data_IF_837398255231
#
_entry.id   IF_837398255231
#
_cell.length_a   1.000
_cell.length_b   1.000
_cell.length_c   1.000
_cell.angle_alpha   90.00
_cell.angle_beta   90.00
_cell.angle_gamma   90.00
#
_symmetry.space_group_name_H-M   'P 1'
#
loop_
_entity.id
_entity.type
_entity.pdbx_description
1 polymer ?
#
# COMPACT_ATOMS: atom_id res chain seq x y z
N UNK A 1 -14.82 63.02 -48.31
CA UNK A 1 -14.51 62.10 -47.67
C UNK A 1 -14.92 60.73 -48.55
N UNK A 2 -15.47 60.77 -49.79
CA UNK A 2 -16.09 59.50 -50.21
C UNK A 2 -15.09 58.48 -50.97
N UNK A 3 -13.45 59.06 -51.31
CA UNK A 3 -12.49 58.12 -51.83
C UNK A 3 -12.07 57.40 -50.68
N UNK A 4 -11.89 57.63 -49.44
CA UNK A 4 -10.80 56.33 -48.38
C UNK A 4 -11.57 55.26 -48.08
N UNK A 5 -12.82 55.42 -48.14
CA UNK A 5 -13.59 53.68 -48.32
C UNK A 5 -13.58 52.99 -49.34
N UNK A 6 -13.86 53.54 -50.24
CA UNK A 6 -13.22 52.69 -51.40
C UNK A 6 -11.72 52.07 -51.83
N UNK A 7 -11.06 52.96 -51.59
CA UNK A 7 -9.22 52.68 -51.54
C UNK A 7 -9.08 51.39 -50.23
N UNK A 8 -9.42 51.61 -49.54
CA UNK A 8 -9.47 50.37 -48.50
C UNK A 8 -10.02 49.08 -48.85
N UNK A 9 -11.54 49.18 -49.28
CA UNK A 9 -11.88 48.20 -49.65
C UNK A 9 -11.60 47.46 -51.11
N UNK A 10 -10.47 48.28 -51.62
CA UNK A 10 -9.64 48.01 -52.70
C UNK A 10 -8.50 47.14 -52.08
N UNK A 11 -7.57 47.70 -51.00
CA UNK A 11 -6.85 46.83 -50.68
C UNK A 11 -6.97 45.52 -50.21
N UNK A 12 -7.95 45.53 -49.42
CA UNK A 12 -8.74 44.56 -48.11
C UNK A 12 -8.91 43.38 -49.33
N UNK A 13 -9.77 43.81 -50.13
CA UNK A 13 -10.19 42.33 -51.36
C UNK A 13 -8.48 42.06 -52.39
N UNK A 14 -7.28 43.03 -52.29
CA UNK A 14 -6.11 42.24 -53.21
C UNK A 14 -5.36 41.43 -51.63
N UNK A 15 -5.71 42.03 -51.07
CA UNK A 15 -5.06 41.29 -49.58
C UNK A 15 -5.59 39.78 -49.74
N UNK A 16 -6.98 39.73 -49.65
CA UNK A 16 -7.83 38.19 -49.84
C UNK A 16 -7.26 38.04 -50.91
N UNK A 17 -7.39 38.32 -52.23
CA UNK A 17 -7.19 37.88 -53.37
C UNK A 17 -6.00 37.01 -53.48
N UNK A 18 -4.60 37.44 -52.93
CA UNK A 18 -3.21 37.22 -52.43
C UNK A 18 -3.46 36.41 -51.06
N UNK A 19 -3.89 36.35 -50.38
CA UNK A 19 -4.43 35.40 -49.53
C UNK A 19 -4.59 33.88 -49.87
N UNK A 20 -5.43 33.99 -51.01
CA UNK A 20 -6.67 32.73 -51.59
C UNK A 20 -5.42 32.05 -52.96
N UNK A 21 -4.99 32.81 -53.29
CA UNK A 21 -3.19 32.64 -54.04
C UNK A 21 -2.60 31.91 -53.39
N UNK A 22 -2.01 32.37 -52.37
CA UNK A 22 -1.29 31.20 -51.60
C UNK A 22 -1.69 30.65 -50.71
N UNK A 23 -3.24 30.34 -50.27
CA UNK A 23 -3.40 29.12 -50.38
C UNK A 23 -3.58 28.07 -50.99
N UNK A 24 -4.05 28.45 -52.20
CA UNK A 24 -3.90 27.39 -53.68
C UNK A 24 -2.66 27.13 -53.86
N UNK A 25 -1.43 27.66 -53.69
CA UNK A 25 0.03 27.58 -53.94
C UNK A 25 0.47 26.47 -52.80
N UNK A 26 0.11 27.11 -51.61
CA UNK A 26 0.12 25.44 -50.63
C UNK A 26 -0.27 24.43 -51.14
N UNK A 27 -1.35 24.33 -51.15
CA UNK A 27 -2.18 23.27 -51.54
C UNK A 27 -1.75 22.83 -52.68
N UNK A 28 -0.97 22.77 -53.58
CA UNK A 28 -0.52 22.16 -54.43
C UNK A 28 1.05 22.14 -54.08
N UNK A 29 2.09 22.47 -53.33
CA UNK A 29 2.41 22.31 -52.88
C UNK A 29 2.90 20.71 -51.93
N UNK A 30 1.43 20.94 -50.92
CA UNK A 30 1.24 19.83 -50.10
C UNK A 30 0.63 18.54 -50.80
N UNK A 31 0.19 18.52 -52.34
CA UNK A 31 -0.01 17.58 -52.60
C UNK A 31 1.30 17.10 -52.90
N UNK A 32 2.01 17.50 -53.55
CA UNK A 32 3.34 16.77 -54.22
C UNK A 32 4.31 16.30 -53.08
N UNK A 33 4.44 16.83 -52.30
CA UNK A 33 5.33 16.39 -50.84
C UNK A 33 4.15 15.27 -50.51
N UNK A 34 3.27 15.04 -50.16
CA UNK A 34 2.23 13.40 -50.05
C UNK A 34 2.78 12.42 -50.83
N UNK A 35 2.41 13.21 -52.09
CA UNK A 35 2.77 11.84 -53.19
C UNK A 35 4.10 11.80 -52.80
N UNK A 36 5.22 12.45 -52.96
CA UNK A 36 6.28 11.99 -52.92
C UNK A 36 6.86 11.42 -51.65
N UNK A 37 6.10 11.55 -50.67
CA UNK A 37 6.09 10.56 -49.12
C UNK A 37 5.51 9.35 -49.66
N UNK A 38 4.26 9.17 -50.30
CA UNK A 38 3.86 7.59 -50.11
C UNK A 38 4.91 7.14 -51.16
N UNK A 39 4.99 7.70 -52.09
CA UNK A 39 6.48 6.96 -53.27
C UNK A 39 7.65 6.38 -51.89
N UNK A 40 8.21 7.09 -51.42
CA UNK A 40 9.41 6.99 -50.71
C UNK A 40 8.92 6.01 -49.82
N UNK A 41 8.03 6.21 -48.85
CA UNK A 41 7.29 5.38 -48.07
C UNK A 41 7.15 3.53 -48.53
N UNK A 42 6.89 3.90 -49.64
CA UNK A 42 6.37 2.64 -49.83
C UNK A 42 7.76 2.08 -50.60
N UNK A 43 8.64 2.44 -51.29
CA UNK A 43 9.92 1.88 -50.90
C UNK A 43 10.97 1.25 -50.02
N UNK A 44 10.43 2.19 -48.76
CA UNK A 44 11.35 1.93 -47.33
C UNK A 44 10.21 0.41 -46.74
N UNK A 45 9.02 0.57 -46.96
CA UNK A 45 8.11 -0.23 -46.98
C UNK A 45 8.39 -1.71 -47.51
N UNK A 46 9.22 -1.91 -48.73
CA UNK A 46 9.43 -3.07 -49.58
C UNK A 46 10.46 -3.38 -48.73
N UNK A 47 11.78 -2.90 -48.31
CA UNK A 47 12.89 -3.10 -47.44
C UNK A 47 12.23 -3.28 -46.37
N UNK A 48 11.74 -3.01 -45.69
CA UNK A 48 11.54 -3.49 -44.25
C UNK A 48 10.48 -4.72 -44.31
N UNK A 49 9.50 -5.15 -45.27
CA UNK A 49 8.87 -6.33 -45.37
C UNK A 49 10.16 -7.38 -45.93
N UNK A 50 11.22 -7.18 -46.68
CA UNK A 50 12.59 -7.62 -46.82
C UNK A 50 12.86 -8.42 -45.39
N UNK A 51 13.23 -7.34 -44.27
CA UNK A 51 14.24 -7.25 -43.54
C UNK A 51 13.18 -8.01 -41.73
N UNK A 52 11.69 -7.44 -42.13
CA UNK A 52 11.10 -7.90 -40.93
C UNK A 52 10.22 -8.87 -40.85
N UNK A 53 9.85 -8.99 -42.39
CA UNK A 53 8.49 -9.92 -42.62
C UNK A 53 7.24 -9.39 -42.67
N UNK A 54 5.92 -10.10 -42.84
CA UNK A 54 4.64 -9.01 -43.48
C UNK A 54 4.24 -8.72 -42.21
N UNK A 55 4.41 -9.03 -41.22
CA UNK A 55 3.55 -8.85 -39.43
C UNK A 55 3.99 -8.08 -39.31
N UNK A 56 5.46 -7.88 -38.62
CA UNK A 56 5.60 -6.30 -38.68
C UNK A 56 5.46 -5.29 -39.09
N UNK A 57 5.37 -5.20 -40.44
CA UNK A 57 4.73 -4.38 -41.58
C UNK A 57 3.85 -4.10 -41.67
N UNK A 58 3.10 -4.81 -41.45
CA UNK A 58 1.65 -4.50 -41.38
C UNK A 58 0.70 -3.09 -41.14
N UNK A 59 0.68 -2.68 -40.51
CA UNK A 59 0.65 -1.26 -39.69
C UNK A 59 1.07 -0.37 -40.74
N UNK A 60 2.42 -0.20 -41.22
CA UNK A 60 2.48 0.65 -42.27
C UNK A 60 2.32 0.29 -43.53
N UNK A 61 1.64 -1.03 -44.23
CA UNK A 61 0.97 -1.12 -45.65
C UNK A 61 -0.48 -0.73 -45.13
N UNK A 62 -1.05 -0.88 -44.26
CA UNK A 62 -2.54 -0.52 -43.57
C UNK A 62 -2.35 1.14 -43.78
N UNK A 63 -1.23 1.76 -43.37
CA UNK A 63 -1.33 3.11 -42.96
C UNK A 63 -0.78 4.03 -45.26
N UNK A 64 -0.27 3.46 -45.50
CA UNK A 64 0.02 3.57 -47.05
C UNK A 64 -1.25 3.54 -47.90
N UNK A 65 -1.98 2.13 -47.41
CA UNK A 65 -3.44 2.20 -48.25
C UNK A 65 -4.54 3.21 -47.71
N UNK A 66 -4.48 3.60 -46.68
CA UNK A 66 -5.53 4.68 -45.92
C UNK A 66 -4.68 6.27 -46.50
N UNK A 67 -3.79 6.43 -46.64
CA UNK A 67 -2.60 7.41 -47.27
C UNK A 67 -3.40 7.52 -48.80
N UNK A 68 -3.52 6.45 -49.70
CA UNK A 68 -3.40 6.34 -50.95
C UNK A 68 -4.97 6.69 -50.98
N UNK A 69 -5.84 6.51 -50.21
CA UNK A 69 -7.45 6.48 -50.56
C UNK A 69 -7.32 7.94 -50.45
N UNK A 70 -7.14 8.70 -49.19
CA UNK A 70 -7.47 9.74 -48.71
C UNK A 70 -6.43 10.86 -50.02
N UNK A 71 -5.54 10.89 -50.37
CA UNK A 71 -4.79 10.94 -51.66
C UNK A 71 -5.75 11.67 -52.47
N UNK A 72 -6.42 10.25 -53.30
CA UNK A 72 -7.55 10.33 -54.17
C UNK A 72 -8.79 11.50 -53.97
N UNK A 73 -8.77 11.74 -52.68
CA UNK A 73 -9.85 13.07 -52.15
C UNK A 73 -9.35 14.18 -52.57
N UNK A 74 -7.82 14.37 -52.38
CA UNK A 74 -7.15 15.75 -52.17
C UNK A 74 -7.07 15.89 -53.87
N UNK A 75 -6.92 14.71 -54.62
CA UNK A 75 -6.31 15.37 -56.33
C UNK A 75 -8.23 15.73 -56.79
N UNK A 76 -9.43 14.50 -56.15
CA UNK A 76 -10.73 15.17 -56.85
C UNK A 76 -10.58 16.12 -56.60
N UNK A 77 -10.64 16.92 -55.14
CA UNK A 77 -10.90 18.35 -54.30
C UNK A 77 -9.78 19.38 -55.49
N UNK A 78 -8.97 19.02 -56.06
CA UNK A 78 -7.76 19.65 -56.84
C UNK A 78 -8.13 20.15 -58.08
N UNK A 79 -8.79 19.00 -58.35
CA UNK A 79 -9.27 18.51 -60.01
C UNK A 79 -10.48 19.96 -60.10
N UNK A 80 -11.28 19.82 -59.35
CA UNK A 80 -12.54 20.54 -58.90
C UNK A 80 -12.32 22.29 -58.77
N UNK A 81 -11.39 22.40 -58.36
CA UNK A 81 -10.80 24.03 -57.92
C UNK A 81 -10.03 24.42 -59.67
N UNK A 82 -10.26 23.83 -60.33
CA UNK A 82 -9.48 23.78 -61.88
C UNK A 82 -10.19 23.26 -62.96
N UNK A 83 -11.58 22.76 -62.85
CA UNK A 83 -12.52 22.89 -63.92
C UNK A 83 -13.23 23.89 -64.42
N UNK A 84 -13.82 23.91 -65.76
CA UNK A 84 -14.67 24.81 -66.15
C UNK A 84 -15.78 25.53 -65.76
N UNK A 85 -16.05 25.29 -64.71
CA UNK A 85 -17.17 25.51 -63.80
C UNK A 85 -16.68 27.10 -62.65
N UNK A 86 -16.80 28.04 -62.73
CA UNK A 86 -16.63 29.11 -61.72
C UNK A 86 -17.34 29.32 -60.49
N UNK A 87 -15.95 28.03 -59.75
CA UNK A 87 -16.57 28.22 -57.97
C UNK A 87 -16.66 30.02 -57.03
N UNK A 88 -16.83 30.05 -56.25
CA UNK A 88 -17.09 31.03 -55.16
C UNK A 88 -15.97 31.02 -54.49
N UNK A 89 -14.72 31.91 -54.24
CA UNK A 89 -13.80 32.29 -53.89
C UNK A 89 -14.01 31.13 -52.28
N UNK A 90 -15.10 31.20 -51.67
CA UNK A 90 -14.92 30.61 -50.73
C UNK A 90 -15.09 29.10 -50.31
N UNK A 91 -16.18 28.61 -51.54
CA UNK A 91 -15.67 27.07 -51.91
C UNK A 91 -14.67 26.96 -51.76
N UNK A 92 -13.13 27.96 -52.95
CA UNK A 92 -12.17 27.17 -53.55
C UNK A 92 -11.22 27.31 -51.84
N UNK A 93 -11.29 28.22 -51.19
CA UNK A 93 -10.35 28.33 -49.51
C UNK A 93 -11.13 26.81 -48.87
N UNK A 94 -12.08 26.63 -48.77
CA UNK A 94 -12.58 25.27 -48.10
C UNK A 94 -12.09 24.18 -48.54
N UNK A 95 -11.80 23.97 -49.92
CA UNK A 95 -11.08 22.72 -51.03
C UNK A 95 -9.66 22.92 -50.65
N UNK A 96 -9.28 24.20 -51.06
CA UNK A 96 -7.35 24.20 -50.49
C UNK A 96 -7.69 24.12 -49.49
N UNK A 97 -8.23 24.50 -48.37
CA UNK A 97 -8.03 23.82 -46.75
C UNK A 97 -7.92 22.19 -46.20
N UNK A 98 -9.04 21.95 -47.47
CA UNK A 98 -8.93 20.14 -46.91
C UNK A 98 -8.16 19.75 -47.65
N UNK A 99 -7.48 19.89 -48.96
CA UNK A 99 -6.01 19.77 -49.78
C UNK A 99 -5.15 19.77 -48.52
N UNK A 100 -4.88 20.58 -48.17
CA UNK A 100 -3.52 21.06 -47.13
C UNK A 100 -3.97 19.40 -45.61
N UNK A 101 -4.88 19.80 -45.39
CA UNK A 101 -4.98 18.60 -43.61
C UNK A 101 -4.59 17.43 -44.45
N UNK A 102 -5.36 17.15 -45.52
CA UNK A 102 -5.83 15.52 -46.07
C UNK A 102 -4.00 15.41 -46.03
N UNK A 103 -3.01 16.34 -46.85
CA UNK A 103 -1.56 16.09 -47.35
C UNK A 103 -0.79 16.55 -45.73
N UNK A 104 -1.20 16.94 -44.76
CA UNK A 104 -0.85 17.15 -43.44
C UNK A 104 -1.09 15.67 -42.69
N UNK A 105 -2.32 15.18 -42.78
CA UNK A 105 -2.39 13.91 -42.06
C UNK A 105 -1.90 12.83 -42.76
N UNK A 106 -1.79 12.90 -43.66
CA UNK A 106 -1.04 11.34 -44.50
C UNK A 106 0.78 11.50 -44.32
N UNK A 107 1.22 12.76 -44.20
CA UNK A 107 2.90 13.19 -44.05
C UNK A 107 2.90 12.41 -42.54
N UNK A 108 2.18 13.15 -41.36
CA UNK A 108 2.63 12.60 -40.63
C UNK A 108 2.05 10.76 -39.94
N UNK A 109 0.87 10.69 -40.64
CA UNK A 109 0.54 9.52 -40.15
C UNK A 109 2.00 8.35 -40.63
N UNK A 110 2.86 8.26 -42.12
CA UNK A 110 3.58 7.82 -42.52
C UNK A 110 4.77 7.87 -41.82
N UNK A 111 5.01 9.16 -41.80
CA UNK A 111 6.40 9.33 -40.92
C UNK A 111 5.95 8.77 -39.21
N UNK A 112 4.77 8.73 -38.65
CA UNK A 112 4.84 7.88 -37.08
C UNK A 112 4.81 6.57 -37.41
N UNK A 113 4.89 5.76 -38.26
CA UNK A 113 4.65 4.67 -38.91
C UNK A 113 5.97 4.01 -39.25
N UNK A 114 6.26 4.90 -39.99
CA UNK A 114 8.12 4.85 -40.16
C UNK A 114 9.04 4.58 -39.24
N UNK A 115 8.82 5.39 -38.15
CA UNK A 115 9.54 6.00 -36.88
C UNK A 115 9.12 4.96 -36.03
N UNK A 116 8.28 4.10 -35.73
CA UNK A 116 7.77 3.21 -34.87
C UNK A 116 8.49 1.37 -35.31
N UNK A 117 8.97 1.61 -37.05
CA UNK A 117 9.62 0.39 -37.20
C UNK A 117 11.36 0.15 -37.19
N UNK A 118 11.72 1.29 -36.77
CA UNK A 118 13.44 1.80 -36.50
C UNK A 118 13.84 0.71 -35.59
N UNK A 119 13.34 0.99 -34.03
CA UNK A 119 13.72 0.26 -33.49
C UNK A 119 13.74 -1.61 -33.61
N UNK A 120 12.31 -1.98 -34.54
CA UNK A 120 12.54 -3.23 -34.71
C UNK A 120 14.00 -3.54 -35.92
N UNK A 121 14.18 -3.08 -37.30
CA UNK A 121 15.48 -2.74 -38.06
C UNK A 121 16.35 -2.77 -36.76
N UNK A 122 16.75 -2.11 -36.24
CA UNK A 122 18.06 -1.97 -35.68
C UNK A 122 18.17 -3.20 -34.55
N UNK A 123 17.16 -3.91 -33.96
CA UNK A 123 17.06 -5.07 -33.16
C UNK A 123 17.38 -6.56 -34.02
N UNK A 124 16.77 -6.46 -35.46
CA UNK A 124 16.89 -7.02 -37.05
C UNK A 124 18.44 -7.31 -36.89
N UNK A 125 18.71 -5.97 -36.92
CA UNK A 125 20.56 -5.84 -37.66
C UNK A 125 21.40 -6.75 -36.86
N UNK A 126 21.19 -5.98 -35.31
CA UNK A 126 22.06 -6.38 -34.25
C UNK A 126 22.38 -8.02 -33.84
N UNK A 127 20.75 -8.78 -34.16
CA UNK A 127 20.96 -10.00 -33.93
C UNK A 127 22.01 -11.05 -34.04
N UNK A 128 22.92 -10.82 -35.14
CA UNK A 128 24.07 -11.99 -35.12
C UNK A 128 24.89 -11.40 -33.99
N UNK A 129 25.20 -10.58 -33.83
CA UNK A 129 25.93 -9.58 -32.73
C UNK A 129 25.89 -10.41 -31.47
N UNK A 130 24.10 -10.39 -31.44
CA UNK A 130 23.74 -10.90 -30.06
C UNK A 130 23.70 -12.42 -29.95
N UNK A 131 23.48 -13.08 -30.78
CA UNK A 131 23.79 -14.34 -31.77
C UNK A 131 25.46 -15.00 -30.49
N UNK A 132 26.14 -14.44 -31.14
CA UNK A 132 27.50 -13.95 -31.10
C UNK A 132 28.09 -13.93 -29.18
N UNK A 133 27.44 -13.02 -29.01
CA UNK A 133 27.71 -12.81 -27.32
C UNK A 133 26.77 -13.93 -26.41
N UNK A 134 25.15 -14.44 -26.74
CA UNK A 134 25.43 -15.52 -26.11
C UNK A 134 26.08 -17.06 -26.52
N UNK A 135 26.54 -17.34 -27.54
CA UNK A 135 27.28 -18.30 -27.32
C UNK A 135 28.68 -18.17 -27.03
N UNK A 136 29.20 -16.90 -27.04
CA UNK A 136 30.48 -16.60 -26.13
C UNK A 136 30.24 -16.80 -24.24
N UNK A 137 28.85 -16.18 -24.03
CA UNK A 137 28.48 -16.29 -23.11
C UNK A 137 28.41 -17.89 -22.13
N UNK A 138 27.54 -18.24 -23.29
CA UNK A 138 27.48 -19.64 -22.77
C UNK A 138 28.47 -20.38 -22.53
N UNK A 139 29.36 -20.28 -22.85
CA UNK A 139 31.09 -20.97 -22.75
C UNK A 139 31.77 -20.50 -21.96
N UNK A 140 31.29 -19.09 -21.25
CA UNK A 140 32.43 -18.64 -20.07
C UNK A 140 31.06 -19.10 -19.11
N UNK A 141 30.16 -19.24 -19.61
CA UNK A 141 29.42 -19.54 -18.26
C UNK A 141 29.82 -21.10 -17.61
N UNK A 142 29.39 -22.02 -18.80
CA UNK A 142 30.22 -23.17 -18.51
C UNK A 142 31.25 -23.59 -18.00
N UNK A 143 32.11 -23.00 -18.34
CA UNK A 143 33.68 -23.10 -17.45
C UNK A 143 33.65 -22.69 -15.85
N UNK A 144 33.17 -22.10 -15.76
CA UNK A 144 32.11 -21.92 -14.52
C UNK A 144 31.38 -23.23 -13.59
N UNK A 145 30.68 -23.63 -14.21
CA UNK A 145 30.02 -24.83 -13.86
C UNK A 145 30.54 -25.72 -12.45
N UNK A 146 31.84 -26.43 -13.05
CA UNK A 146 32.77 -27.21 -12.35
C UNK A 146 33.19 -26.49 -10.76
N UNK A 147 33.51 -25.57 -10.71
CA UNK A 147 33.46 -24.52 -9.78
C UNK A 147 32.30 -24.81 -8.87
N UNK A 148 30.74 -24.48 -9.52
CA UNK A 148 29.99 -24.42 -8.97
C UNK A 148 29.50 -25.54 -8.22
N UNK A 149 29.73 -26.70 -8.99
CA UNK A 149 29.61 -28.43 -8.37
C UNK A 149 30.42 -28.33 -7.48
N UNK A 150 31.52 -28.30 -7.38
CA UNK A 150 32.66 -28.46 -6.71
C UNK A 150 32.12 -27.42 -5.17
N UNK A 151 32.06 -26.24 -5.25
CA UNK A 151 31.05 -25.55 -4.21
C UNK A 151 30.04 -26.30 -3.80
N UNK A 152 29.17 -26.70 -4.23
CA UNK A 152 27.81 -27.36 -4.03
C UNK A 152 28.07 -28.88 -3.00
N UNK A 153 29.14 -29.65 -3.40
CA UNK A 153 30.02 -30.59 -2.66
C UNK A 153 30.69 -30.10 -1.63
N UNK A 154 31.31 -28.93 -1.54
CA UNK A 154 32.06 -28.55 0.07
C UNK A 154 30.87 -28.07 1.24
N UNK A 155 30.39 -27.43 0.61
CA UNK A 155 28.81 -26.79 1.18
C UNK A 155 27.97 -28.13 1.59
N UNK A 156 27.86 -29.13 1.12
CA UNK A 156 27.37 -30.11 1.09
C UNK A 156 27.96 -31.57 2.39
N UNK A 157 28.81 -31.20 3.09
CA UNK A 157 30.36 -31.63 4.22
C UNK A 157 29.72 -30.84 5.45
N UNK A 158 29.24 -29.61 4.96
CA UNK A 158 28.74 -28.54 6.31
C UNK A 158 27.20 -28.78 6.54
N UNK A 159 26.58 -28.29 5.82
CA UNK A 159 25.36 -27.85 5.56
C UNK A 159 24.35 -29.24 5.71
N UNK A 160 23.28 -29.11 6.32
CA UNK A 160 22.65 -30.47 6.06
C UNK A 160 21.86 -30.15 4.88
N UNK A 161 20.98 -31.30 4.52
CA UNK A 161 20.39 -31.27 3.21
C UNK A 161 19.18 -30.90 2.94
N UNK A 162 18.57 -30.41 4.00
CA UNK A 162 17.50 -29.35 3.83
C UNK A 162 17.91 -28.03 3.87
N UNK A 163 19.00 -27.53 4.26
CA UNK A 163 19.54 -25.92 4.18
C UNK A 163 19.89 -26.05 2.26
N UNK A 164 20.67 -27.02 2.19
CA UNK A 164 21.59 -26.86 0.92
C UNK A 164 19.70 -26.87 -0.54
N UNK A 165 18.58 -27.41 0.15
CA UNK A 165 17.56 -28.28 -0.67
C UNK A 165 17.57 -27.01 -2.00
N UNK A 166 17.78 -25.45 -2.06
CA UNK A 166 17.77 -24.77 -2.61
C UNK A 166 18.63 -24.82 -3.70
N UNK A 167 19.35 -25.00 -3.33
CA UNK A 167 20.52 -24.53 -4.09
C UNK A 167 21.53 -26.22 -4.89
N UNK A 168 20.96 -27.44 -4.07
CA UNK A 168 21.94 -28.72 -4.56
C UNK A 168 21.62 -29.09 -6.06
N UNK A 169 20.80 -28.75 -6.90
CA UNK A 169 20.79 -28.76 -8.00
C UNK A 169 20.90 -27.42 -9.16
N UNK A 170 21.36 -26.50 -8.84
CA UNK A 170 21.70 -25.31 -9.39
C UNK A 170 22.48 -25.41 -10.44
N UNK A 171 23.92 -25.77 -10.44
CA UNK A 171 24.48 -26.87 -11.25
C UNK A 171 23.78 -27.13 -12.59
N UNK A 172 23.28 -27.86 -12.21
CA UNK A 172 22.91 -29.04 -13.35
C UNK A 172 21.93 -28.40 -14.47
N UNK A 173 20.79 -27.66 -13.13
CA UNK A 173 19.76 -26.24 -13.70
C UNK A 173 20.42 -25.78 -14.81
N UNK A 174 21.58 -24.82 -14.50
CA UNK A 174 22.47 -23.87 -15.26
C UNK A 174 23.12 -24.56 -16.85
N UNK A 175 23.25 -25.86 -16.64
CA UNK A 175 24.38 -26.66 -17.89
C UNK A 175 22.78 -26.86 -18.62
N UNK A 176 21.83 -27.25 -18.09
CA UNK A 176 20.74 -27.32 -19.44
C UNK A 176 20.05 -26.07 -19.31
N UNK A 177 19.80 -25.17 -18.86
CA UNK A 177 19.48 -23.69 -19.81
C UNK A 177 20.43 -23.13 -20.36
N UNK A 178 22.10 -23.52 -20.11
CA UNK A 178 23.06 -23.21 -21.57
C UNK A 178 22.76 -24.09 -22.43
N UNK A 179 22.33 -25.50 -22.10
CA UNK A 179 22.28 -26.35 -23.60
C UNK A 179 21.16 -25.82 -24.16
N UNK A 180 19.95 -25.44 -23.78
CA UNK A 180 18.85 -24.76 -23.82
C UNK A 180 18.72 -23.59 -24.97
N UNK A 181 19.76 -21.80 -24.42
CA UNK A 181 20.79 -21.46 -24.63
C UNK A 181 20.80 -21.41 -26.38
N UNK A 182 21.76 -21.97 -26.11
CA UNK A 182 22.67 -22.48 -27.20
C UNK A 182 21.72 -23.57 -28.48
N UNK A 183 20.82 -24.23 -28.28
CA UNK A 183 19.86 -24.85 -28.96
C UNK A 183 19.23 -23.79 -29.78
N UNK A 184 18.39 -22.26 -28.95
CA UNK A 184 17.70 -21.59 -29.73
C UNK A 184 18.56 -20.69 -29.91
N UNK A 185 19.73 -20.40 -29.80
CA UNK A 185 20.66 -19.59 -30.73
C UNK A 185 20.69 -20.37 -32.45
N UNK A 186 20.76 -21.40 -32.46
CA UNK A 186 20.81 -22.65 -33.76
C UNK A 186 19.96 -22.01 -33.84
N UNK A 187 18.39 -22.51 -33.84
CA UNK A 187 16.94 -22.27 -34.13
C UNK A 187 16.92 -20.89 -34.69
N UNK A 188 17.33 -19.50 -33.95
CA UNK A 188 17.21 -18.28 -34.62
C UNK A 188 18.10 -18.42 -35.65
N UNK A 189 19.58 -18.74 -35.85
CA UNK A 189 20.23 -18.50 -37.13
C UNK A 189 19.53 -19.04 -38.30
N UNK A 190 18.30 -20.59 -38.01
CA UNK A 190 18.12 -21.08 -39.24
C UNK A 190 16.80 -20.68 -39.67
N UNK A 191 16.19 -20.13 -38.67
CA UNK A 191 14.85 -19.50 -38.78
C UNK A 191 15.10 -17.87 -39.92
N UNK A 192 16.42 -17.33 -39.31
CA UNK A 192 16.88 -15.89 -40.30
C UNK A 192 17.21 -16.33 -41.80
N UNK A 193 17.69 -17.43 -41.94
CA UNK A 193 17.98 -17.84 -42.98
C UNK A 193 17.13 -18.66 -43.65
N UNK A 194 15.84 -18.94 -43.31
CA UNK A 194 14.39 -19.30 -43.71
C UNK A 194 13.52 -17.91 -44.52
N UNK A 195 14.39 -16.86 -43.82
CA UNK A 195 13.18 -15.42 -44.00
C UNK A 195 12.17 -15.54 -42.85
N UNK A 196 12.37 -16.17 -41.77
CA UNK A 196 11.18 -15.99 -40.64
C UNK A 196 11.67 -15.30 -39.62
N UNK A 197 11.86 -13.99 -39.88
CA UNK A 197 12.41 -13.16 -38.67
C UNK A 197 11.30 -13.06 -37.22
N UNK A 198 10.28 -13.19 -37.37
CA UNK A 198 9.69 -12.78 -36.08
C UNK A 198 10.16 -14.44 -35.18
N UNK A 199 10.01 -15.04 -36.08
CA UNK A 199 10.70 -16.60 -35.13
C UNK A 199 11.94 -16.72 -34.31
N UNK A 200 12.54 -16.22 -35.53
CA UNK A 200 14.08 -15.80 -35.21
C UNK A 200 14.52 -15.11 -33.98
N UNK A 201 13.37 -13.94 -34.02
CA UNK A 201 13.48 -13.02 -32.80
C UNK A 201 13.30 -13.49 -31.55
N UNK A 202 12.11 -14.39 -31.71
CA UNK A 202 11.73 -14.90 -30.37
C UNK A 202 12.70 -16.25 -30.08
N UNK A 203 13.50 -16.68 -30.52
CA UNK A 203 14.33 -17.92 -30.13
C UNK A 203 15.52 -16.82 -29.88
N UNK A 204 16.15 -15.71 -30.69
CA UNK A 204 17.18 -15.16 -29.97
C UNK A 204 16.99 -14.28 -28.35
N UNK A 205 15.67 -14.15 -28.34
CA UNK A 205 15.01 -13.43 -26.71
C UNK A 205 15.32 -14.63 -26.02
N UNK A 206 14.43 -15.92 -26.22
CA UNK A 206 14.54 -17.02 -25.39
C UNK A 206 16.12 -17.67 -25.11
N UNK A 207 17.02 -17.28 -26.19
CA UNK A 207 18.76 -17.97 -26.01
C UNK A 207 18.98 -17.20 -24.75
N UNK A 208 18.92 -15.24 -25.20
CA UNK A 208 19.19 -14.63 -24.25
C UNK A 208 19.11 -14.36 -22.76
N UNK A 209 17.38 -14.50 -22.82
CA UNK A 209 16.76 -15.00 -21.17
C UNK A 209 17.45 -16.22 -20.43
N UNK A 210 17.67 -17.24 -21.30
CA UNK A 210 18.21 -18.40 -20.68
C UNK A 210 19.83 -18.28 -20.31
N UNK A 211 20.81 -17.74 -21.03
CA UNK A 211 21.78 -17.36 -20.96
C UNK A 211 21.73 -16.54 -19.86
N UNK A 212 20.86 -15.39 -19.31
CA UNK A 212 21.23 -14.73 -18.14
C UNK A 212 20.52 -14.76 -16.97
N UNK A 213 19.32 -16.21 -17.09
CA UNK A 213 18.71 -16.68 -16.09
C UNK A 213 20.08 -17.77 -15.18
N UNK A 214 20.41 -18.46 -16.36
CA UNK A 214 21.76 -19.50 -16.14
C UNK A 214 23.11 -18.77 -15.02
N UNK A 215 23.28 -17.44 -15.44
CA UNK A 215 24.21 -16.60 -14.96
C UNK A 215 23.77 -16.48 -13.48
N UNK A 216 22.99 -15.91 -13.52
CA UNK A 216 21.88 -15.82 -12.09
C UNK A 216 22.01 -16.86 -10.83
N UNK A 217 21.96 -18.30 -11.33
CA UNK A 217 21.63 -19.59 -11.02
C UNK A 217 23.23 -19.81 -10.55
N UNK A 218 23.97 -19.56 -11.24
CA UNK A 218 25.74 -19.84 -10.72
C UNK A 218 26.45 -18.62 -10.03
N UNK A 219 26.02 -17.55 -9.59
CA UNK A 219 25.56 -16.44 -9.18
C UNK A 219 25.41 -16.89 -7.58
N UNK A 220 24.04 -17.04 -7.37
CA UNK A 220 22.86 -17.39 -6.35
C UNK A 220 24.35 -18.58 -5.37
N UNK A 221 24.66 -19.57 -6.09
CA UNK A 221 25.76 -20.63 -5.71
C UNK A 221 26.47 -20.04 -4.98
N UNK A 222 27.17 -18.73 -5.19
CA UNK A 222 28.18 -18.12 -4.34
C UNK A 222 27.84 -17.56 -3.54
N UNK A 223 26.79 -16.55 -3.65
CA UNK A 223 26.04 -15.64 -2.73
C UNK A 223 25.47 -16.60 -1.59
N UNK A 224 24.77 -17.84 -1.86
CA UNK A 224 24.23 -18.56 -0.75
C UNK A 224 25.84 -19.06 0.18
N UNK A 225 26.61 -19.31 -0.19
CA UNK A 225 27.71 -19.82 0.36
C UNK A 225 28.13 -18.27 1.36
N UNK A 226 28.14 -17.24 0.82
CA UNK A 226 28.13 -15.93 1.82
C UNK A 226 27.21 -16.08 2.88
N UNK A 227 26.28 -15.83 2.29
CA UNK A 227 24.92 -15.89 3.39
C UNK A 227 25.22 -16.70 4.81
N UNK A 228 25.14 -18.36 4.34
CA UNK A 228 24.89 -19.67 5.27
C UNK A 228 26.55 -19.35 6.31
N UNK A 229 27.60 -18.46 5.93
CA UNK A 229 29.12 -17.86 6.76
C UNK A 229 28.37 -16.76 8.06
N UNK A 230 27.59 -15.90 7.12
CA UNK A 230 27.03 -14.65 8.40
C UNK A 230 25.82 -14.85 8.87
N UNK A 231 24.87 -16.12 8.61
CA UNK A 231 24.14 -16.78 9.36
C UNK A 231 24.89 -17.39 10.38
N UNK A 232 25.89 -18.12 10.59
CA UNK A 232 26.50 -19.14 11.30
C UNK A 232 27.38 -17.76 12.87
N UNK A 233 27.83 -16.68 11.87
CA UNK A 233 28.21 -16.04 12.59
C UNK A 233 27.70 -15.39 13.80
N UNK A 234 25.98 -14.96 12.90
CA UNK A 234 25.25 -14.34 14.02
C UNK A 234 24.56 -15.52 14.66
N UNK A 235 24.41 -16.48 14.56
CA UNK A 235 23.88 -17.62 15.20
C UNK A 235 24.75 -17.62 16.90
N UNK A 236 26.08 -17.64 16.70
CA UNK A 236 27.16 -17.65 17.81
C UNK A 236 26.74 -16.19 18.79
N UNK A 237 26.24 -14.80 18.31
CA UNK A 237 26.17 -13.82 19.21
C UNK A 237 24.54 -13.87 19.32
N UNK A 238 23.94 -14.69 18.35
CA UNK A 238 22.82 -14.80 19.17
C UNK A 238 22.24 -15.65 20.17
N UNK A 239 23.25 -16.68 20.53
CA UNK A 239 22.97 -17.89 21.43
C UNK A 239 23.77 -17.37 22.42
N UNK A 240 24.55 -16.27 22.41
CA UNK A 240 25.24 -15.67 23.85
C UNK A 240 23.97 -14.85 24.25
N UNK A 241 23.47 -13.94 23.24
CA UNK A 241 22.34 -13.12 23.76
C UNK A 241 21.04 -13.87 24.45
N UNK A 242 20.59 -14.49 23.90
CA UNK A 242 19.60 -15.53 24.67
C UNK A 242 20.04 -15.92 25.85
N UNK A 243 20.56 -16.56 25.99
CA UNK A 243 21.59 -17.05 27.34
C UNK A 243 21.22 -15.69 28.02
N UNK A 244 21.61 -14.47 28.09
CA UNK A 244 21.59 -13.56 28.99
C UNK A 244 20.28 -13.30 29.02
N UNK A 245 19.07 -13.09 28.05
CA UNK A 245 17.45 -13.15 28.15
C UNK A 245 16.90 -13.68 29.10
N UNK A 246 17.64 -15.12 29.01
CA UNK A 246 16.87 -16.06 30.02
C UNK A 246 17.32 -15.82 31.43
N UNK A 247 18.84 -15.02 31.43
CA UNK A 247 19.08 -15.01 32.91
C UNK A 247 18.19 -13.82 33.31
N UNK A 248 18.27 -12.76 32.59
CA UNK A 248 17.24 -11.37 32.69
C UNK A 248 16.07 -11.81 33.16
N UNK A 249 15.18 -12.62 32.67
CA UNK A 249 13.81 -12.79 32.32
C UNK A 249 13.31 -13.79 33.86
N UNK A 250 14.43 -14.03 34.49
CA UNK A 250 13.96 -14.70 35.57
C UNK A 250 13.89 -13.57 36.77
N UNK A 251 14.67 -12.25 36.37
CA UNK A 251 14.28 -11.53 37.55
C UNK A 251 12.90 -10.21 36.82
N UNK A 252 12.13 -10.60 35.74
CA UNK A 252 10.87 -10.06 35.57
C UNK A 252 9.66 -11.02 35.98
N UNK A 253 8.46 -10.48 36.20
CA UNK A 253 7.23 -10.91 36.78
C UNK A 253 7.24 -11.87 36.15
N UNK A 254 7.01 -13.36 36.64
CA UNK A 254 6.96 -14.92 36.48
C UNK A 254 5.18 -15.49 35.67
N UNK A 255 4.87 -14.53 35.07
CA UNK A 255 3.78 -14.97 34.64
C UNK A 255 3.49 -16.35 34.00
N UNK A 256 2.76 -17.18 33.63
CA UNK A 256 2.78 -18.83 32.92
C UNK A 256 3.03 -18.30 31.63
N UNK A 257 2.95 -16.90 30.40
CA UNK A 257 3.59 -16.61 29.53
C UNK A 257 4.98 -16.23 29.60
N UNK A 258 5.23 -16.08 30.31
CA UNK A 258 6.76 -15.91 30.61
C UNK A 258 7.54 -17.10 30.68
N UNK A 259 6.79 -18.01 31.31
CA UNK A 259 7.66 -19.67 31.82
C UNK A 259 7.66 -20.11 30.51
N UNK A 260 6.18 -20.20 29.82
CA UNK A 260 6.39 -20.96 28.82
C UNK A 260 7.41 -20.30 27.25
N UNK A 261 7.42 -18.95 27.27
CA UNK A 261 8.62 -18.29 26.50
C UNK A 261 9.94 -18.70 27.36
N UNK A 262 10.16 -18.62 27.92
CA UNK A 262 11.88 -19.64 28.42
C UNK A 262 12.08 -20.54 28.41
N UNK A 263 10.89 -21.53 28.67
CA UNK A 263 10.84 -22.97 28.15
C UNK A 263 11.03 -23.49 26.95
N UNK A 264 10.34 -22.89 25.79
CA UNK A 264 10.55 -22.30 24.67
C UNK A 264 11.93 -22.25 23.95
N UNK A 265 12.74 -21.39 24.42
CA UNK A 265 13.57 -20.42 23.93
C UNK A 265 14.50 -21.43 24.23
N UNK A 266 14.86 -22.18 25.95
CA UNK A 266 15.49 -23.55 26.14
C UNK A 266 15.71 -24.34 25.34
N UNK A 267 14.26 -24.83 24.96
CA UNK A 267 14.59 -26.12 24.29
C UNK A 267 14.88 -25.39 22.61
N UNK A 268 14.94 -24.09 22.24
CA UNK A 268 15.22 -23.98 20.89
C UNK A 268 16.79 -23.86 20.79
N UNK A 269 17.31 -23.33 22.19
CA UNK A 269 18.30 -23.70 22.27
C UNK A 269 19.52 -25.41 22.64
N UNK A 270 18.85 -25.59 22.97
CA UNK A 270 19.02 -27.57 23.22
C UNK A 270 18.74 -28.51 22.51
N UNK A 271 18.03 -27.88 21.38
CA UNK A 271 17.61 -28.47 20.08
C UNK A 271 18.73 -28.39 18.90
N UNK A 272 19.52 -27.52 19.05
CA UNK A 272 20.98 -26.85 18.28
C UNK A 272 21.91 -27.68 18.41
N UNK A 273 21.83 -28.29 16.90
CA UNK A 273 23.31 -29.04 16.78
C UNK A 273 24.45 -29.26 17.21
N UNK A 274 24.82 -30.26 17.92
CA UNK A 274 26.44 -30.25 18.44
C UNK A 274 27.64 -30.19 17.48
N UNK A 275 28.41 -29.09 17.70
CA UNK A 275 29.80 -29.09 16.88
C UNK A 275 30.73 -30.04 16.28
N UNK A 276 30.69 -29.94 14.45
CA UNK A 276 31.20 -31.34 14.05
C UNK A 276 29.58 -31.83 13.47
N UNK A 277 28.24 -31.43 13.44
CA UNK A 277 27.53 -32.01 12.67
C UNK A 277 27.37 -31.10 11.36
N UNK A 278 26.50 -31.78 10.81
CA UNK A 278 25.56 -30.92 9.60
C UNK A 278 24.45 -30.18 10.01
N UNK A 279 24.47 -28.67 9.79
CA UNK A 279 23.72 -27.33 10.53
C UNK A 279 22.67 -27.18 9.28
N UNK A 280 21.92 -26.16 10.28
CA UNK A 280 20.74 -25.21 9.33
C UNK A 280 21.30 -24.06 9.58
N UNK A 281 21.89 -22.86 9.10
CA UNK A 281 22.31 -22.29 10.09
C UNK A 281 21.29 -21.17 10.12
N UNK A 282 20.28 -21.08 8.86
CA UNK A 282 19.08 -20.35 8.78
C UNK A 282 17.96 -20.46 9.60
N UNK A 283 17.81 -21.61 9.45
CA UNK A 283 16.58 -22.47 10.18
C UNK A 283 17.03 -21.93 11.78
N UNK A 284 17.93 -22.38 12.02
CA UNK A 284 18.76 -22.76 13.24
C UNK A 284 18.64 -20.95 13.90
N UNK A 285 18.87 -19.74 13.43
CA UNK A 285 18.85 -18.88 13.37
C UNK A 285 17.06 -17.94 13.24
N UNK A 286 15.99 -18.89 12.85
CA UNK A 286 15.25 -18.58 12.60
C UNK A 286 14.05 -18.56 14.20
N UNK A 287 14.50 -20.21 14.34
CA UNK A 287 13.92 -20.88 15.52
C UNK A 287 14.41 -19.65 17.13
N UNK A 288 15.83 -19.29 17.28
CA UNK A 288 15.92 -18.70 18.13
C UNK A 288 15.69 -17.21 17.97
N UNK A 289 15.52 -16.64 16.72
CA UNK A 289 14.49 -14.74 16.46
C UNK A 289 13.17 -15.18 16.81
N UNK A 290 12.86 -16.42 16.64
CA UNK A 290 11.01 -16.29 16.76
C UNK A 290 11.16 -16.64 18.57
N UNK A 291 11.83 -17.18 19.17
CA UNK A 291 11.57 -17.46 20.37
C UNK A 291 12.07 -16.29 21.21
N UNK A 292 12.95 -15.68 21.02
CA UNK A 292 13.71 -14.31 21.63
C UNK A 292 13.01 -13.49 21.80
N UNK A 293 11.81 -13.03 20.48
CA UNK A 293 10.72 -12.20 20.03
C UNK A 293 9.72 -12.38 20.81
N UNK A 294 9.59 -13.90 20.87
CA UNK A 294 8.14 -14.49 22.00
C UNK A 294 8.60 -13.77 23.72
N UNK A 295 9.83 -14.17 23.95
CA UNK A 295 10.29 -13.91 25.53
C UNK A 295 10.19 -12.55 25.90
N UNK A 296 10.65 -12.05 25.02
CA UNK A 296 10.68 -9.90 25.12
C UNK A 296 9.57 -9.80 24.67
N UNK A 297 8.41 -10.27 24.01
CA UNK A 297 6.87 -9.84 23.90
C UNK A 297 6.36 -10.28 25.39
N UNK A 298 6.25 -11.61 25.92
CA UNK A 298 6.16 -12.17 27.05
C UNK A 298 6.51 -10.71 28.20
N UNK A 299 7.84 -10.92 28.27
CA UNK A 299 8.51 -10.22 29.50
C UNK A 299 8.17 -8.59 29.32
N UNK A 300 7.97 -8.10 28.43
CA UNK A 300 7.18 -6.56 28.69
C UNK A 300 5.88 -6.39 28.90
N UNK A 301 5.08 -7.86 28.37
CA UNK A 301 3.55 -7.61 29.00
C UNK A 301 3.39 -7.78 30.29
N UNK A 302 4.47 -8.43 30.86
CA UNK A 302 4.59 -9.07 32.42
C UNK A 302 4.85 -7.74 33.09
N UNK A 303 6.30 -6.73 32.57
CA UNK A 303 6.25 -5.71 32.93
C UNK A 303 5.09 -4.26 33.59
N UNK A 304 4.56 -4.88 31.91
CA UNK A 304 3.53 -3.73 32.19
C UNK A 304 2.24 -4.23 32.96
N UNK A 305 2.38 -5.24 33.01
CA UNK A 305 0.68 -5.68 34.16
C UNK A 305 1.07 -5.40 35.57
N UNK A 306 2.85 -5.53 35.93
CA UNK A 306 3.24 -5.77 36.96
C UNK A 306 2.91 -4.02 37.78
N UNK A 307 3.53 -3.16 36.47
CA UNK A 307 3.34 -1.88 36.69
C UNK A 307 2.06 -1.21 36.73
N UNK A 308 1.50 -2.01 36.14
CA UNK A 308 -0.23 -1.25 35.89
C UNK A 308 -1.03 -2.56 36.39
N UNK A 309 -1.62 -2.93 37.62
CA UNK A 309 -2.15 -4.28 38.34
C UNK A 309 -3.77 -3.92 37.78
N UNK A 310 -4.45 -4.86 37.52
CA UNK A 310 -5.69 -4.97 37.16
C UNK A 310 -6.69 -4.59 38.61
N UNK A 311 -7.62 -3.84 38.44
CA UNK A 311 -8.65 -4.27 39.50
C UNK A 311 -8.80 -5.10 39.99
N UNK A 312 -9.08 -5.71 41.51
CA UNK A 312 -9.53 -6.69 42.18
C UNK A 312 -11.00 -6.99 41.38
N UNK A 313 -11.42 -8.16 40.65
CA UNK A 313 -12.68 -8.61 40.58
C UNK A 313 -13.51 -8.13 41.70
N UNK A 314 -13.12 -8.75 43.28
CA UNK A 314 -13.93 -8.31 44.04
C UNK A 314 -14.68 -6.51 44.22
N UNK A 315 -13.54 -5.34 43.87
CA UNK A 315 -13.64 -4.23 43.79
C UNK A 315 -14.73 -4.29 42.57
N UNK A 316 -14.00 -4.33 41.75
CA UNK A 316 -15.40 -4.32 40.35
C UNK A 316 -16.66 -4.53 41.09
N UNK A 317 -17.41 -6.01 41.32
CA UNK A 317 -18.47 -6.48 41.83
C UNK A 317 -18.69 -5.15 42.92
N UNK A 318 -18.12 -4.98 43.74
CA UNK A 318 -18.86 -4.03 45.24
C UNK A 318 -18.87 -2.37 44.09
N UNK A 319 -18.32 -2.21 42.99
CA UNK A 319 -18.93 -1.03 42.34
C UNK A 319 -20.36 -1.58 41.55
N UNK A 320 -19.93 -2.11 41.13
CA UNK A 320 -21.18 -2.49 40.13
C UNK A 320 -22.33 -2.64 41.13
N UNK A 321 -22.71 -3.27 42.06
CA UNK A 321 -23.69 -3.44 43.01
C UNK A 321 -23.47 -2.49 43.56
N UNK A 322 -22.67 -1.12 43.89
CA UNK A 322 -23.31 0.26 44.49
C UNK A 322 -23.96 1.44 43.59
N UNK A 323 -23.44 0.78 42.27
CA UNK A 323 -24.02 1.75 40.94
C UNK A 323 -25.50 0.98 41.28
N UNK A 324 -25.99 -0.26 41.25
CA UNK A 324 -26.98 -0.90 41.19
C UNK A 324 -28.16 -0.49 42.35
N UNK A 325 -27.36 -0.31 43.55
CA UNK A 325 -28.26 0.41 44.55
C UNK A 325 -28.60 1.82 44.58
N UNK A 326 -27.61 2.42 43.68
CA UNK A 326 -28.07 3.82 44.09
C UNK A 326 -28.94 3.99 42.15
N UNK A 327 -29.18 3.14 41.61
CA UNK A 327 -29.87 3.49 40.76
C UNK A 327 -31.51 3.10 40.74
N UNK A 328 -31.40 1.97 42.08
CA UNK A 328 -32.73 1.61 42.08
C UNK A 328 -33.13 2.66 43.19
N UNK A 329 -31.98 3.48 44.12
CA UNK A 329 -32.87 4.52 45.00
C UNK A 329 -33.43 5.32 43.91
N UNK A 330 -32.73 6.11 42.68
CA UNK A 330 -33.22 7.14 42.31
C UNK A 330 -34.53 6.75 41.12
N UNK A 331 -34.42 5.42 40.66
CA UNK A 331 -35.40 4.91 39.94
C UNK A 331 -36.80 4.82 41.17
N UNK A 332 -36.53 4.74 42.29
CA UNK A 332 -37.51 4.71 43.24
C UNK A 332 -38.32 6.06 43.38
N UNK A 333 -37.55 7.16 43.76
CA UNK A 333 -37.92 8.25 43.98
C UNK A 333 -38.32 9.17 42.78
N UNK A 334 -38.21 8.72 41.66
CA UNK A 334 -38.49 9.61 40.24
C UNK A 334 -39.44 8.90 40.29
N UNK A 335 -40.13 7.39 40.29
CA UNK A 335 -41.10 6.67 40.22
C UNK A 335 -41.99 7.06 40.70
N UNK A 336 -42.01 7.72 42.35
CA UNK A 336 -43.22 8.46 43.26
C UNK A 336 -43.48 9.42 42.98
N UNK A 337 -42.34 10.52 42.39
CA UNK A 337 -42.71 11.51 42.25
C UNK A 337 -43.47 11.86 40.96
N UNK A 338 -43.45 11.35 39.86
CA UNK A 338 -43.59 11.11 38.43
C UNK A 338 -44.49 12.40 37.65
N UNK A 339 -45.38 13.34 38.57
CA UNK A 339 -46.02 14.52 38.26
C UNK A 339 -45.24 15.46 38.88
N UNK A 340 -43.94 14.86 39.31
CA UNK A 340 -42.84 16.80 39.70
C UNK A 340 -41.60 16.73 39.31
N UNK A 341 -41.17 15.31 38.59
CA UNK A 341 -39.91 15.58 37.87
C UNK A 341 -39.93 16.05 36.96
N UNK A 342 -38.55 16.51 36.78
CA UNK A 342 -38.37 16.58 35.15
C UNK A 342 -37.65 16.04 34.24
N UNK A 343 -37.39 16.53 33.12
CA UNK A 343 -36.90 15.51 31.83
C UNK A 343 -35.45 14.86 32.35
N UNK A 344 -34.31 16.51 32.73
CA UNK A 344 -32.99 15.84 33.00
C UNK A 344 -32.99 14.96 34.12
N UNK A 345 -33.47 14.82 35.19
CA UNK A 345 -33.66 13.48 36.20
C UNK A 345 -33.96 12.42 35.43
N UNK A 346 -34.88 12.18 34.23
CA UNK A 346 -35.14 11.03 33.83
C UNK A 346 -34.05 10.62 32.54
N UNK A 347 -33.80 11.42 32.30
CA UNK A 347 -32.21 11.45 31.51
C UNK A 347 -31.02 10.58 31.81
N UNK A 348 -30.41 11.15 32.85
CA UNK A 348 -29.53 11.20 33.71
C UNK A 348 -29.97 9.40 34.31
N UNK A 349 -30.93 8.79 35.02
CA UNK A 349 -31.55 7.79 35.28
C UNK A 349 -30.98 7.09 34.10
N UNK A 350 -31.77 6.95 33.04
CA UNK A 350 -32.07 6.59 32.02
C UNK A 350 -30.40 5.87 31.15
N UNK A 351 -29.46 7.07 31.51
CA UNK A 351 -28.20 7.14 30.80
C UNK A 351 -27.59 6.26 31.92
N UNK A 352 -27.65 6.21 33.15
CA UNK A 352 -27.12 5.51 34.13
C UNK A 352 -27.73 4.10 33.84
N UNK A 353 -28.60 3.97 33.77
CA UNK A 353 -28.94 2.50 33.23
C UNK A 353 -28.70 1.88 32.03
N UNK A 354 -28.37 2.50 31.07
CA UNK A 354 -27.62 2.00 29.70
C UNK A 354 -26.24 1.34 29.98
N UNK A 355 -25.51 2.76 30.48
CA UNK A 355 -24.20 2.27 30.97
C UNK A 355 -23.45 1.29 31.94
N UNK A 356 -24.91 0.90 32.64
CA UNK A 356 -24.91 -0.54 33.45
C UNK A 356 -24.81 -1.52 32.72
N UNK A 357 -26.30 -1.65 31.75
CA UNK A 357 -26.42 -2.62 30.62
C UNK A 357 -25.06 -2.60 30.14
N UNK A 358 -24.54 -1.79 29.32
CA UNK A 358 -22.94 -1.88 28.87
C UNK A 358 -22.33 -2.50 29.19
N UNK A 359 -21.57 -2.50 30.40
CA UNK A 359 -21.14 -3.45 31.76
C UNK A 359 -21.00 -4.73 31.26
N UNK A 360 -22.40 -5.29 31.00
CA UNK A 360 -22.71 -6.52 30.92
C UNK A 360 -22.32 -7.18 29.28
N UNK A 361 -21.73 -6.22 28.67
CA UNK A 361 -21.87 -6.58 27.24
C UNK A 361 -20.15 -6.18 26.95
N UNK A 362 -19.09 -6.28 28.02
CA UNK A 362 -17.41 -6.44 28.04
C UNK A 362 -17.60 -7.53 27.66
N UNK A 363 -16.34 -7.80 26.72
CA UNK A 363 -15.72 -9.38 26.49
C UNK A 363 -15.33 -9.84 28.01
N UNK A 364 -15.06 -11.15 27.85
CA UNK A 364 -14.14 -11.43 28.89
C UNK A 364 -12.55 -11.80 28.86
N UNK A 365 -12.26 -10.30 29.08
CA UNK A 365 -10.70 -10.39 28.98
C UNK A 365 -10.13 -9.47 29.45
N UNK A 366 -9.02 -9.35 30.31
CA UNK A 366 -8.21 -9.06 31.70
C UNK A 366 -8.75 -7.48 31.21
N UNK A 367 -9.02 -6.71 30.63
CA UNK A 367 -8.41 -5.28 30.23
C UNK A 367 -10.15 -4.96 30.11
N UNK A 368 -11.09 -6.07 30.62
CA UNK A 368 -12.36 -5.38 30.83
C UNK A 368 -12.88 -5.24 31.91
N UNK A 369 -11.74 -5.64 33.09
CA UNK A 369 -11.92 -5.38 34.39
C UNK A 369 -11.79 -3.96 34.94
N UNK A 370 -10.98 -3.07 34.17
CA UNK A 370 -10.61 -1.74 34.30
C UNK A 370 -11.75 -0.95 33.48
N UNK A 371 -12.29 -1.29 32.05
CA UNK A 371 -13.30 -0.83 31.40
C UNK A 371 -14.86 -0.98 32.72
N UNK A 372 -14.89 -2.23 33.45
CA UNK A 372 -15.75 -2.22 34.03
C UNK A 372 -15.95 -1.45 34.75
N UNK A 373 -14.86 -1.48 35.78
CA UNK A 373 -14.61 -0.16 37.16
C UNK A 373 -15.01 0.95 36.86
N UNK A 374 -14.54 1.86 35.44
CA UNK A 374 -14.97 2.76 35.32
C UNK A 374 -16.19 3.46 35.06
N UNK A 375 -17.09 2.02 33.89
CA UNK A 375 -17.95 2.59 33.88
C UNK A 375 -19.18 2.31 35.07
N UNK A 376 -18.93 1.53 36.18
CA UNK A 376 -20.10 1.03 37.22
C UNK A 376 -19.99 2.28 38.06
N UNK A 377 -18.39 3.05 38.29
CA UNK A 377 -18.33 4.69 39.03
C UNK A 377 -19.01 5.27 38.05
N UNK A 378 -18.79 5.41 36.60
CA UNK A 378 -19.94 6.75 36.13
C UNK A 378 -21.37 5.91 35.91
N UNK A 379 -21.91 4.97 36.06
CA UNK A 379 -23.18 4.61 36.12
C UNK A 379 -23.79 5.35 37.58
N UNK A 380 -23.28 4.30 38.73
CA UNK A 380 -23.30 5.29 39.81
C UNK A 380 -23.31 6.96 40.14
N UNK A 381 -22.27 7.84 39.90
CA UNK A 381 -22.32 8.75 39.36
C UNK A 381 -23.59 9.72 38.66
N UNK A 382 -23.89 9.10 37.60
CA UNK A 382 -25.22 9.54 36.55
C UNK A 382 -26.40 8.97 37.53
N UNK A 383 -26.37 8.02 38.65
CA UNK A 383 -27.35 7.66 38.99
C UNK A 383 -27.56 8.53 40.43
N UNK A 384 -26.40 9.11 41.06
CA UNK A 384 -26.96 10.13 42.01
C UNK A 384 -26.25 11.84 41.45
N UNK A 385 -26.52 11.80 40.46
CA UNK A 385 -26.85 13.56 39.84
C UNK A 385 -28.50 13.35 39.49
N UNK A 386 -29.38 11.84 38.93
CA UNK A 386 -30.13 11.78 38.69
C UNK A 386 -31.22 11.85 40.10
N UNK A 387 -31.08 11.71 40.70
CA UNK A 387 -31.79 11.90 42.56
C UNK A 387 -31.46 12.88 43.14
N UNK A 388 -30.05 13.85 42.79
CA UNK A 388 -30.37 14.98 43.19
C UNK A 388 -30.62 16.13 42.40
N UNK A 389 -31.40 15.87 41.22
CA UNK A 389 -32.21 16.69 40.18
C UNK A 389 -33.43 16.26 40.66
N UNK A 390 -33.77 15.21 40.78
CA UNK A 390 -35.42 15.15 41.58
C UNK A 390 -35.58 15.40 42.49
N UNK A 391 -34.68 15.52 43.55
CA UNK A 391 -35.09 16.22 44.59
C UNK A 391 -35.15 17.69 45.06
N UNK A 392 -34.14 18.10 43.96
CA UNK A 392 -34.55 19.96 43.98
C UNK A 392 -35.74 19.79 42.83
N UNK A 393 -36.01 19.04 41.98
CA UNK A 393 -37.76 19.20 41.32
C UNK A 393 -38.47 18.89 42.70
N UNK A 394 -38.72 18.24 43.48
CA UNK A 394 -39.49 18.19 44.14
C UNK A 394 -40.03 19.25 45.23
N UNK A 395 -38.64 19.41 45.57
CA UNK A 395 -37.98 20.75 46.25
C UNK A 395 -39.01 22.21 45.85
N UNK A 396 -38.71 22.34 44.46
CA UNK A 396 -39.41 23.44 44.51
C UNK A 396 -41.18 23.23 43.36
N UNK A 397 -41.53 21.62 43.58
CA UNK A 397 -42.65 21.61 43.51
C UNK A 397 -44.18 21.74 44.88
N UNK A 398 -43.17 22.01 46.11
CA UNK A 398 -43.94 21.98 47.59
C UNK A 398 -44.48 23.32 47.42
N UNK A 399 -45.57 23.64 47.69
CA UNK A 399 -45.67 25.10 47.74
C UNK A 399 -45.16 25.63 49.01
N UNK A 400 -44.82 26.79 48.69
CA UNK A 400 -44.10 27.29 49.46
C UNK A 400 -45.57 28.53 50.26
N UNK A 401 -45.58 28.07 50.96
CA UNK A 401 -46.95 28.17 52.00
C UNK A 401 -46.86 29.41 52.60
N UNK A 402 -46.85 30.67 52.28
CA UNK A 402 -46.61 32.04 52.32
C UNK A 402 -48.09 31.73 53.18
N UNK A 403 -48.31 32.05 54.52
CA UNK A 403 -48.93 33.14 55.22
C UNK A 403 -50.45 32.67 56.01
N UNK A 404 -50.15 33.47 57.52
CA UNK A 404 -51.13 33.88 58.23
C UNK A 404 -51.45 33.45 59.77
N UNK A 405 -50.92 34.48 60.51
CA UNK A 405 -51.96 34.30 61.88
C UNK A 405 -50.86 34.40 63.24
N UNK A 406 -51.12 35.47 63.70
CA UNK A 406 -50.65 35.07 65.31
C UNK A 406 -49.47 36.00 66.40
N UNK A 407 -50.68 37.29 66.52
CA UNK A 407 -49.40 38.13 67.22
C UNK A 407 -49.40 38.00 68.72
N UNK A 408 -48.42 38.86 69.16
CA UNK A 408 -48.28 38.46 70.80
C UNK A 408 -46.66 38.03 70.74
N UNK A 409 -45.40 38.95 71.62
CA UNK A 409 -45.51 40.32 72.26
C UNK A 409 -44.64 40.00 73.07
N UNK A 410 -43.75 40.95 73.62
CA UNK A 410 -42.61 41.38 74.98
C UNK A 410 -41.52 40.95 75.14
N UNK A 411 -40.80 41.87 74.46
CA UNK A 411 -39.36 42.17 75.34
C UNK A 411 -38.68 41.12 75.71
N UNK A 412 -36.68 41.75 75.72
CA UNK A 412 -35.99 41.93 76.45
C UNK A 412 -35.13 40.55 76.82
N UNK A 413 -33.97 40.85 76.16
CA UNK A 413 -32.98 41.09 76.82
C UNK A 413 -32.30 40.08 77.47
N UNK A 414 -30.85 39.67 77.03
CA UNK A 414 -29.42 39.84 76.78
C UNK A 414 -28.91 38.23 78.10
N UNK A 415 -28.51 37.60 76.92
CA UNK A 415 -27.42 36.89 78.03
C UNK A 415 -27.08 35.19 78.11
N UNK A 416 -26.10 34.65 77.46
CA UNK A 416 -25.02 34.05 77.54
C UNK A 416 -25.52 32.10 77.93
N UNK A 417 -24.72 31.55 76.61
CA UNK A 417 -24.16 30.06 76.82
C UNK A 417 -25.28 29.08 76.78
N UNK A 418 -24.67 28.33 75.72
CA UNK A 418 -24.56 26.79 75.81
C UNK A 418 -25.39 25.55 75.05
N UNK A 419 -25.50 24.91 73.96
CA UNK A 419 -25.86 24.11 73.93
C UNK A 419 -26.76 23.74 72.75
N UNK A 420 -26.23 23.18 71.54
CA UNK A 420 -26.38 21.55 71.00
C UNK A 420 -27.53 21.76 69.93
N UNK A 421 -27.60 21.01 68.57
CA UNK A 421 -28.15 21.00 67.83
C UNK A 421 -28.87 21.75 66.83
N UNK A 422 -27.83 21.97 65.47
CA UNK A 422 -28.20 23.07 64.42
C UNK A 422 -27.08 22.72 63.03
N UNK A 423 -26.90 21.85 62.33
CA UNK A 423 -26.74 21.80 61.39
C UNK A 423 -25.13 21.41 61.11
N UNK A 424 -24.96 19.83 59.66
CA UNK A 424 -24.21 19.54 59.05
C UNK A 424 -24.07 18.51 58.90
N UNK A 425 -25.17 17.73 57.77
CA UNK A 425 -24.68 16.81 56.50
C UNK A 425 -23.99 17.24 55.19
N UNK A 426 -22.62 17.10 54.99
CA UNK A 426 -22.34 18.23 53.83
C UNK A 426 -20.33 17.03 53.62
N UNK A 427 -20.47 16.45 53.50
CA UNK A 427 -19.21 16.60 52.36
C UNK A 427 -17.65 15.94 53.19
N UNK A 428 -17.14 15.04 53.18
CA UNK A 428 -15.94 14.91 52.77
C UNK A 428 -14.74 14.81 53.75
N UNK A 429 -13.49 14.38 53.35
CA UNK A 429 -12.10 14.34 53.36
C UNK A 429 -11.33 13.48 54.80
N UNK A 430 -10.47 12.75 54.44
CA UNK A 430 -9.26 11.82 54.89
C UNK A 430 -9.18 11.06 55.96
N UNK A 431 -9.14 9.90 55.55
CA UNK A 431 -8.79 8.64 56.07
C UNK A 431 -7.67 8.20 55.56
N UNK A 432 -6.63 8.33 56.70
CA UNK A 432 -4.92 7.42 56.75
C UNK A 432 -3.85 7.76 55.82
N UNK A 433 -3.30 8.80 56.04
CA UNK A 433 -1.88 8.75 56.49
C UNK A 433 -1.32 7.29 56.66
N UNK A 434 -0.17 7.33 55.59
CA UNK A 434 1.27 7.32 56.17
C UNK A 434 2.18 6.03 56.93
N UNK A 435 2.12 5.33 56.88
CA UNK A 435 3.15 4.03 57.55
C UNK A 435 4.17 3.70 56.34
N UNK A 436 5.25 4.43 56.08
CA UNK A 436 6.59 3.50 56.05
C UNK A 436 8.04 4.98 55.83
N UNK A 437 8.10 4.35 57.11
CA UNK A 437 9.66 4.94 57.69
C UNK A 437 10.42 4.26 57.83
N UNK A 438 11.84 3.95 57.20
CA UNK A 438 12.66 3.21 57.04
C UNK A 438 13.40 3.14 58.69
N UNK A 439 13.35 2.10 58.83
CA UNK A 439 14.52 1.45 59.50
C UNK A 439 14.95 -0.49 59.85
N UNK A 440 16.17 -0.97 58.62
CA UNK A 440 16.32 -2.17 58.90
C UNK A 440 16.37 -3.13 57.71
#
# INVERSE_FOLDING_TARGET
MAGFWGKRKREQQAELDAHDADLARRAGIALVGADERIRVTRDELAFAVAELGEGLTKDLRAALDAVTEHLGEAYHLHQLNHDEIPDTPEELRTRNARIIQLCEWAEQLLDERTEALAADIARVRRAPEILAQVRADAERLRERLPHARSTIERMGARYSDAALRQIVQSADEADQLLSFALHSADVSTRRREAGRTEEANLALETATEAVRRSATIIDGVEDWEIEALRAESTLADVIADSRDDLVQARTAPQTPAVVEAMATLQRALAALPPAGTKTDPFEDLSQLREANTALDAAVDKARERAARPLPDPAHVRHAVDDADRQIAVARNVIAGHRGWIGADARTRLAEAERVRTDINALPDEDDSLEKALHMARRAGSLASEALHLAQRDIDSSRPQDGGWGGQGGGRRGGGGMGDMMGGVLGGLVIGGLLGDIFDG
#
